data_IF_649757765532
#
_entry.id   IF_649757765532
#
_cell.length_a   1.000
_cell.length_b   1.000
_cell.length_c   1.000
_cell.angle_alpha   90.00
_cell.angle_beta   90.00
_cell.angle_gamma   90.00
#
_symmetry.space_group_name_H-M   'P 1'
#
loop_
_entity.id
_entity.type
_entity.pdbx_description
1 polymer ?
#
# COMPACT_ATOMS: atom_id res chain seq x y z
N UNK A 1 -9.87 -18.90 7.26
CA UNK A 1 -8.90 -20.39 6.15
C UNK A 1 -8.06 -19.82 5.92
N UNK A 2 -6.30 -20.05 6.09
CA UNK A 2 -4.86 -19.92 5.27
C UNK A 2 -5.43 -20.14 3.65
N UNK A 3 -5.11 -19.52 3.05
CA UNK A 3 -5.01 -19.27 1.38
C UNK A 3 -5.79 -18.65 0.80
N UNK A 4 -6.70 -17.62 1.63
CA UNK A 4 -7.28 -16.59 0.40
C UNK A 4 -6.66 -15.90 -0.45
N UNK A 5 -6.81 -16.35 -1.50
CA UNK A 5 -6.48 -15.22 -2.94
C UNK A 5 -7.12 -14.15 -2.78
N UNK A 6 -6.53 -12.67 -3.04
CA UNK A 6 -7.62 -11.76 -3.07
C UNK A 6 -7.46 -11.28 -4.83
N UNK A 7 -9.38 -10.87 -5.38
CA UNK A 7 -8.76 -10.65 -6.73
C UNK A 7 -7.94 -9.27 -6.72
N UNK A 8 -7.48 -8.83 -7.60
CA UNK A 8 -6.70 -7.85 -7.88
C UNK A 8 -7.76 -6.66 -8.52
N UNK A 9 -7.71 -5.48 -8.11
CA UNK A 9 -8.37 -4.37 -8.74
C UNK A 9 -9.93 -4.39 -7.02
N UNK A 10 -10.13 -5.16 -6.49
CA UNK A 10 -10.80 -4.92 -5.12
C UNK A 10 -10.41 -4.68 -3.82
N UNK A 11 -10.78 -3.50 -3.04
CA UNK A 11 -10.71 -3.18 -1.50
C UNK A 11 -11.56 -4.65 -0.78
N UNK A 12 -10.10 -4.75 -0.20
CA UNK A 12 -10.60 -6.30 0.99
C UNK A 12 -10.24 -4.99 2.16
N UNK A 13 -11.21 -5.36 3.43
CA UNK A 13 -11.32 -5.12 4.56
C UNK A 13 -11.70 -5.79 5.67
N UNK A 14 -11.45 -6.16 6.98
CA UNK A 14 -11.83 -6.73 8.13
C UNK A 14 -11.07 -7.90 8.72
N UNK A 15 -11.20 -8.29 9.51
CA UNK A 15 -10.77 -9.68 10.06
C UNK A 15 -11.92 -10.50 10.69
N UNK A 16 -12.08 -12.03 10.51
CA UNK A 16 -11.18 -12.35 8.82
C UNK A 16 -11.87 -11.48 7.71
N UNK A 17 -10.90 -11.07 6.57
CA UNK A 17 -10.93 -10.36 5.40
C UNK A 17 -12.11 -10.42 4.65
N UNK A 18 -12.58 -9.66 4.21
CA UNK A 18 -13.78 -9.57 3.14
C UNK A 18 -13.25 -8.51 2.14
N UNK A 19 -14.20 -9.40 0.97
CA UNK A 19 -13.76 -8.30 -0.25
C UNK A 19 -15.05 -7.38 -0.59
N UNK A 20 -14.90 -5.99 -0.76
CA UNK A 20 -16.26 -4.33 -0.05
C UNK A 20 -16.65 -4.07 -1.50
N UNK A 21 -15.43 -3.94 -2.42
CA UNK A 21 -16.39 -3.84 -3.80
C UNK A 21 -14.94 -3.68 -4.60
N UNK A 22 -15.19 -2.66 -6.05
CA UNK A 22 -14.04 -2.85 -6.61
C UNK A 22 -13.06 -1.30 -6.34
N UNK A 23 -12.00 -1.24 -6.68
CA UNK A 23 -11.51 -0.10 -6.78
C UNK A 23 -11.27 1.11 -7.78
N UNK A 24 -11.75 2.22 -7.54
CA UNK A 24 -12.03 3.25 -8.25
C UNK A 24 -10.85 3.49 -9.43
N UNK A 25 -10.58 4.12 -10.52
CA UNK A 25 -9.87 4.52 -10.75
C UNK A 25 -8.72 5.16 -10.28
N UNK A 26 -9.30 6.41 -9.52
CA UNK A 26 -8.53 7.13 -8.64
C UNK A 26 -7.43 6.73 -7.55
N UNK A 27 -7.91 5.44 -6.82
CA UNK A 27 -8.08 4.74 -5.95
C UNK A 27 -6.15 3.67 -6.56
N UNK A 28 -6.44 3.26 -8.26
CA UNK A 28 -5.80 2.88 -9.06
C UNK A 28 -4.65 3.63 -8.99
N UNK A 29 -4.76 4.64 -9.46
CA UNK A 29 -3.59 5.68 -9.63
C UNK A 29 -3.10 6.30 -8.59
N UNK A 30 -3.69 6.01 -7.40
CA UNK A 30 -2.73 6.13 -5.44
C UNK A 30 -1.94 5.73 -5.70
N UNK A 31 -2.17 4.08 -6.15
CA UNK A 31 -0.69 3.22 -5.41
C UNK A 31 0.63 3.77 -6.17
N UNK A 32 0.70 4.21 -7.68
CA UNK A 32 2.40 4.78 -7.92
C UNK A 32 2.40 5.54 -6.79
N UNK A 33 1.33 7.18 -6.50
CA UNK A 33 2.01 8.13 -6.00
C UNK A 33 2.13 7.97 -4.84
N UNK A 34 1.43 7.19 -3.82
CA UNK A 34 1.62 6.69 -2.39
C UNK A 34 3.28 6.12 -2.35
N UNK A 35 3.49 5.15 -3.03
CA UNK A 35 4.67 4.40 -3.22
C UNK A 35 5.92 5.58 -3.54
N UNK A 36 5.54 6.29 -4.17
CA UNK A 36 6.84 7.42 -4.44
C UNK A 36 6.58 8.35 -2.90
N UNK A 37 6.05 8.78 -2.49
CA UNK A 37 5.94 9.31 -1.26
C UNK A 37 6.67 8.79 -0.02
N UNK A 38 6.55 7.29 -0.18
CA UNK A 38 7.11 6.34 0.92
C UNK A 38 8.72 6.34 0.79
N UNK A 39 8.95 6.74 -1.13
CA UNK A 39 10.48 6.30 -1.65
C UNK A 39 11.18 8.20 -1.11
N UNK A 40 10.30 9.17 -1.04
CA UNK A 40 11.04 10.55 -0.84
C UNK A 40 11.22 10.30 0.47
N UNK A 41 10.47 10.00 1.83
CA UNK A 41 10.67 9.88 2.86
C UNK A 41 11.50 8.88 3.43
N UNK A 42 11.41 7.48 2.76
CA UNK A 42 13.07 6.78 3.20
C UNK A 42 14.13 7.66 2.98
N UNK A 43 14.17 8.19 1.80
CA UNK A 43 15.45 8.93 1.17
C UNK A 43 15.79 10.17 2.00
N UNK A 44 14.69 11.06 2.30
CA UNK A 44 15.45 12.02 3.50
C UNK A 44 15.32 11.12 4.69
N UNK A 45 15.09 10.06 5.47
CA UNK A 45 15.70 9.54 6.63
C UNK A 45 17.20 8.83 6.75
N UNK A 46 17.16 8.80 5.59
CA UNK A 46 18.91 7.74 4.56
C UNK A 46 19.61 9.48 4.91
N UNK A 47 19.72 10.69 3.40
CA UNK A 47 20.37 11.74 4.52
C UNK A 47 20.38 12.11 5.30
N UNK A 48 19.20 12.16 6.22
CA UNK A 48 19.91 12.89 7.80
C UNK A 48 20.38 11.73 9.02
N UNK A 49 20.96 10.62 8.00
CA UNK A 49 21.70 9.76 8.45
C UNK A 49 21.38 8.87 9.45
N UNK A 50 19.46 8.27 10.05
CA UNK A 50 19.22 7.69 10.44
C UNK A 50 20.02 5.86 10.16
N UNK A 51 20.34 6.27 9.05
CA UNK A 51 21.19 4.56 8.76
C UNK A 51 22.78 4.36 9.70
N UNK A 52 22.74 5.49 10.35
CA UNK A 52 24.62 5.59 11.14
C UNK A 52 23.67 6.11 12.37
N UNK A 53 23.14 5.04 13.76
CA UNK A 53 23.63 5.08 14.85
C UNK A 53 22.13 4.65 15.63
#
# INVERSE_FOLDING_TARGET
PPGKVLESGFLYVGRPVKQVRALTEKEIAFFPYSAANYVKLKDQHLAEGFDKG
#
